data_IF_309100701416
#
_entry.id   IF_309100701416
#
_cell.length_a   1.000
_cell.length_b   1.000
_cell.length_c   1.000
_cell.angle_alpha   90.00
_cell.angle_beta   90.00
_cell.angle_gamma   90.00
#
_symmetry.space_group_name_H-M   'P 1'
#
loop_
_entity.id
_entity.type
_entity.pdbx_description
1 polymer ?
#
# COMPACT_ATOMS: atom_id res chain seq x y z
N UNK A 1 2.09 -16.04 5.66
CA UNK A 1 3.42 -15.76 6.02
C UNK A 1 3.73 -14.23 5.71
N UNK A 2 3.46 -13.82 4.98
CA UNK A 2 3.62 -12.25 4.10
C UNK A 2 2.98 -11.13 4.83
N UNK A 3 1.72 -11.63 4.78
CA UNK A 3 1.00 -10.41 5.91
C UNK A 3 1.08 -10.34 7.41
N UNK A 4 1.80 -11.46 7.71
CA UNK A 4 2.09 -11.95 9.60
C UNK A 4 3.34 -10.56 9.84
N UNK A 5 4.07 -10.55 8.73
CA UNK A 5 5.51 -10.43 8.49
C UNK A 5 4.86 -8.49 8.43
N UNK A 6 4.08 -8.16 7.35
CA UNK A 6 3.67 -7.04 7.40
C UNK A 6 3.23 -6.39 8.53
N UNK A 7 2.41 -6.96 9.30
CA UNK A 7 1.78 -6.27 10.57
C UNK A 7 3.37 -6.26 11.47
N UNK A 8 3.85 -7.32 11.78
CA UNK A 8 4.97 -7.41 12.41
C UNK A 8 6.12 -6.06 12.23
N UNK A 9 6.31 -5.75 10.86
CA UNK A 9 7.34 -4.93 10.33
C UNK A 9 6.97 -3.78 10.70
N UNK A 10 5.46 -3.17 10.36
CA UNK A 10 4.56 -1.79 10.48
C UNK A 10 4.43 -1.90 12.07
N UNK A 11 4.56 -2.97 12.73
CA UNK A 11 4.50 -2.80 14.12
C UNK A 11 5.34 -3.47 15.37
N UNK A 12 6.85 -3.86 15.01
CA UNK A 12 7.83 -4.26 15.28
C UNK A 12 8.01 -2.72 16.05
N UNK A 13 7.85 -2.34 16.81
CA UNK A 13 8.97 -1.08 17.80
C UNK A 13 10.11 -0.68 16.88
N UNK A 14 9.51 0.41 16.04
CA UNK A 14 10.83 1.37 15.52
C UNK A 14 10.47 2.28 16.76
N UNK A 15 11.58 2.66 17.75
CA UNK A 15 11.74 4.05 18.18
C UNK A 15 12.42 5.12 17.39
N UNK A 16 11.02 5.37 17.01
CA UNK A 16 11.46 6.61 16.07
C UNK A 16 11.10 8.15 17.45
N UNK A 17 11.91 9.46 17.26
CA UNK A 17 12.01 9.92 18.47
C UNK A 17 10.53 10.80 18.64
N UNK A 18 10.21 11.26 19.42
CA UNK A 18 8.83 11.90 20.15
C UNK A 18 7.57 11.38 19.34
N UNK A 19 7.56 9.96 18.55
CA UNK A 19 5.96 9.58 18.02
C UNK A 19 5.39 9.04 19.38
N UNK A 20 4.08 9.15 18.63
CA UNK A 20 3.18 8.44 19.83
C UNK A 20 3.08 6.86 19.67
N UNK A 21 3.21 6.15 20.66
CA UNK A 21 3.21 4.85 20.61
C UNK A 21 2.28 3.83 19.69
N UNK A 22 3.13 3.09 18.93
CA UNK A 22 2.04 2.10 17.79
C UNK A 22 0.73 1.88 18.42
N UNK A 23 1.19 1.01 19.65
CA UNK A 23 -0.39 0.83 20.65
C UNK A 23 -1.36 1.35 21.13
N UNK A 24 -0.80 3.32 20.96
CA UNK A 24 -1.98 4.28 20.97
C UNK A 24 -2.70 4.41 19.86
N UNK A 25 -1.72 4.12 18.63
CA UNK A 25 -3.01 4.37 17.61
C UNK A 25 -3.97 2.92 17.40
N UNK A 26 -3.61 1.98 17.63
CA UNK A 26 -4.99 0.72 17.80
C UNK A 26 -5.97 1.29 19.12
N UNK A 27 -5.70 1.74 20.15
CA UNK A 27 -6.89 2.54 20.40
C UNK A 27 -7.45 3.60 19.79
N UNK A 28 -7.21 4.02 18.58
CA UNK A 28 -8.28 5.06 17.91
C UNK A 28 -8.32 4.63 17.04
N UNK A 29 -7.99 3.63 16.22
CA UNK A 29 -8.57 3.33 15.13
C UNK A 29 -8.41 1.66 14.88
N UNK A 30 -9.50 1.18 14.11
CA UNK A 30 -9.66 -0.55 13.67
C UNK A 30 -8.12 -0.48 12.92
N UNK A 31 -7.85 -1.53 12.81
CA UNK A 31 -6.12 -1.91 12.24
C UNK A 31 -6.19 -1.99 10.65
N UNK A 32 -7.40 -2.11 10.05
CA UNK A 32 -7.30 -1.64 8.57
C UNK A 32 -7.36 -0.67 8.33
N UNK A 33 -7.79 0.11 8.86
CA UNK A 33 -8.11 2.00 9.12
C UNK A 33 -6.80 2.58 9.30
N UNK A 34 -5.63 1.67 10.09
CA UNK A 34 -4.41 2.58 10.29
C UNK A 34 -3.78 2.16 9.07
N UNK A 35 -4.23 0.87 8.64
CA UNK A 35 -2.95 0.35 7.28
C UNK A 35 -3.93 1.37 5.98
N UNK A 36 -4.98 1.18 6.23
CA UNK A 36 -5.86 2.41 5.19
C UNK A 36 -5.02 3.62 4.83
N UNK A 37 -4.33 4.15 6.28
CA UNK A 37 -3.67 5.77 6.14
C UNK A 37 -2.82 5.65 6.01
N UNK A 38 -1.82 4.26 6.29
CA UNK A 38 -0.82 4.19 5.41
C UNK A 38 -0.25 3.89 4.34
N UNK A 39 -0.86 3.07 3.35
CA UNK A 39 -1.12 2.85 2.68
C UNK A 39 -1.17 4.86 1.46
N UNK A 40 -2.26 5.03 1.46
CA UNK A 40 -2.38 6.29 1.67
C UNK A 40 -1.61 7.24 1.67
N UNK A 41 -0.91 7.70 2.11
CA UNK A 41 0.40 8.58 2.77
C UNK A 41 1.36 7.94 1.94
N UNK A 42 1.77 6.81 1.74
CA UNK A 42 2.91 6.20 0.88
C UNK A 42 2.79 7.07 -0.48
N UNK A 43 1.67 7.00 -0.93
CA UNK A 43 1.25 7.24 -2.62
C UNK A 43 0.96 8.99 -2.39
N UNK A 44 0.71 9.19 -1.55
CA UNK A 44 0.64 10.84 -1.76
C UNK A 44 1.85 11.99 -1.59
N UNK A 45 2.73 11.03 -0.33
CA UNK A 45 4.28 11.59 0.01
C UNK A 45 5.37 10.99 -1.23
N UNK A 46 4.37 10.06 -2.26
CA UNK A 46 6.18 9.86 -3.34
C UNK A 46 7.05 8.98 -3.04
N UNK A 47 6.72 7.88 -1.23
CA UNK A 47 7.65 7.27 -0.86
C UNK A 47 7.72 5.75 -1.91
N UNK A 48 8.26 5.81 -2.74
CA UNK A 48 8.44 4.88 -3.66
C UNK A 48 9.21 3.82 -3.38
N UNK A 49 10.30 4.07 -2.15
CA UNK A 49 11.09 2.97 -1.82
C UNK A 49 10.22 1.92 -1.26
N UNK A 50 8.54 2.54 -1.06
CA UNK A 50 7.53 1.72 -0.02
C UNK A 50 6.65 0.77 -1.76
N UNK A 51 6.55 0.86 -2.52
CA UNK A 51 5.71 0.74 -3.83
C UNK A 51 5.83 -0.97 -3.99
N UNK A 52 7.11 -1.27 -3.81
CA UNK A 52 6.82 -3.00 -3.75
C UNK A 52 6.23 -3.48 -3.21
N UNK A 53 6.53 -2.75 -1.88
CA UNK A 53 5.35 -3.16 -0.69
C UNK A 53 3.63 -3.40 -0.96
N UNK A 54 3.23 -1.97 -1.16
CA UNK A 54 2.44 -1.80 -1.75
C UNK A 54 1.62 -2.75 -2.74
N UNK A 55 2.27 -2.70 -3.74
CA UNK A 55 1.58 -3.67 -5.10
C UNK A 55 1.92 -5.32 -4.12
N UNK A 56 2.48 -5.53 -3.54
CA UNK A 56 2.07 -6.66 -3.08
C UNK A 56 1.03 -7.00 -2.26
N UNK A 57 0.23 -6.06 -1.71
CA UNK A 57 -0.43 -5.71 -0.54
C UNK A 57 -1.80 -5.77 -1.88
N UNK A 58 -2.04 -4.96 -3.08
CA UNK A 58 -2.59 -4.84 -3.48
C UNK A 58 -3.02 -6.13 -4.33
N UNK A 59 -1.95 -7.01 -4.87
CA UNK A 59 -2.00 -7.88 -5.98
C UNK A 59 -2.71 -9.72 -5.02
N UNK A 60 -2.05 -9.43 -3.48
CA UNK A 60 -2.53 -10.12 -2.26
C UNK A 60 -4.40 -10.02 -2.59
N UNK A 61 -4.94 -9.07 -2.15
CA UNK A 61 -5.86 -8.59 -1.83
C UNK A 61 -6.72 -8.79 -2.71
N UNK A 62 -6.34 -8.83 -4.18
CA UNK A 62 -6.90 -8.74 -5.50
C UNK A 62 -7.12 -10.24 -5.98
N UNK A 63 -6.15 -10.71 -5.60
CA UNK A 63 -6.53 -12.07 -5.79
C UNK A 63 -7.21 -12.81 -5.12
N UNK A 64 -7.74 -12.48 -3.65
CA UNK A 64 -8.24 -13.08 -2.58
C UNK A 64 -9.96 -12.76 -3.06
N UNK A 65 -9.90 -11.44 -3.48
CA UNK A 65 -11.61 -10.68 -4.12
C UNK A 65 -11.33 -10.38 -5.20
N UNK A 66 -11.04 -11.11 -6.11
CA UNK A 66 -11.00 -10.59 -8.06
C UNK A 66 -11.90 -9.68 -8.16
N UNK A 67 -13.17 -9.38 -7.47
CA UNK A 67 -14.05 -8.49 -7.71
C UNK A 67 -14.39 -6.83 -7.15
N UNK A 68 -12.82 -7.21 -6.25
CA UNK A 68 -12.35 -5.53 -5.79
C UNK A 68 -12.29 -4.73 -6.39
N UNK A 69 -11.42 -5.06 -7.62
CA UNK A 69 -11.06 -3.96 -8.71
C UNK A 69 -11.52 -4.59 -10.58
N UNK A 70 -12.21 -4.20 -11.67
CA UNK A 70 -11.59 -4.72 -12.64
C UNK A 70 -10.02 -5.12 -12.85
N UNK A 71 -10.11 -5.78 -13.74
CA UNK A 71 -9.04 -6.18 -14.52
C UNK A 71 -7.80 -5.27 -15.07
N UNK A 72 -8.53 -4.22 -15.61
CA UNK A 72 -7.83 -3.01 -15.72
C UNK A 72 -7.13 -1.85 -14.98
N UNK A 73 -8.44 -1.76 -13.97
CA UNK A 73 -7.85 -0.78 -12.88
C UNK A 73 -6.69 -1.70 -12.17
N UNK A 74 -6.77 -3.14 -11.83
CA UNK A 74 -5.77 -3.54 -11.05
C UNK A 74 -4.39 -3.48 -12.08
N UNK A 75 -4.40 -4.04 -13.39
CA UNK A 75 -3.06 -4.32 -14.07
C UNK A 75 -2.42 -2.67 -14.14
N UNK A 76 -3.52 -1.39 -13.90
CA UNK A 76 -2.71 0.06 -14.03
C UNK A 76 -2.36 0.20 -12.59
N UNK A 77 -2.76 -0.73 -11.69
CA UNK A 77 -2.34 0.29 -10.54
C UNK A 77 -0.78 -0.86 -9.98
N UNK A 78 -1.10 -1.86 -10.28
CA UNK A 78 0.19 -3.01 -10.05
C UNK A 78 1.04 -2.93 -10.54
N UNK A 79 1.24 -2.85 -12.23
CA UNK A 79 2.34 -2.45 -13.25
C UNK A 79 2.79 -0.98 -13.19
N UNK A 80 1.63 0.20 -12.71
CA UNK A 80 2.29 1.72 -12.24
C UNK A 80 3.17 1.12 -11.38
N UNK A 81 2.41 0.61 -9.95
CA UNK A 81 3.62 0.62 -8.88
C UNK A 81 4.93 0.26 -9.07
N UNK A 82 5.13 -0.98 -10.02
CA UNK A 82 6.32 -1.37 -10.44
C UNK A 82 6.89 -0.45 -11.55
N UNK A 83 6.39 -0.18 -12.44
CA UNK A 83 7.23 1.00 -13.00
C UNK A 83 7.52 2.37 -12.70
N UNK A 84 6.91 2.90 -11.71
CA UNK A 84 7.68 3.98 -10.86
C UNK A 84 8.75 3.29 -10.33
N UNK A 85 8.28 2.25 -9.45
CA UNK A 85 9.47 1.76 -8.48
C UNK A 85 11.20 1.61 -9.59
N UNK A 86 10.80 0.73 -11.20
CA UNK A 86 11.73 0.45 -11.70
C UNK A 86 12.44 1.84 -12.05
N UNK A 87 11.85 2.94 -12.05
CA UNK A 87 12.40 4.14 -12.91
C UNK A 87 12.93 5.22 -12.29
N UNK A 88 12.58 4.81 -10.52
CA UNK A 88 13.35 5.72 -9.37
C UNK A 88 15.04 4.97 -9.47
N UNK A 89 15.06 3.68 -9.03
CA UNK A 89 16.02 3.11 -9.07
C UNK A 89 16.95 3.09 -10.72
N UNK A 90 16.36 3.60 -11.92
CA UNK A 90 17.06 3.60 -13.04
C UNK A 90 17.73 5.03 -13.19
N UNK A 91 16.85 5.91 -12.24
CA UNK A 91 17.71 7.02 -11.93
C UNK A 91 18.43 7.56 -10.71
N UNK A 92 18.70 6.68 -10.48
CA UNK A 92 20.19 6.58 -9.31
C UNK A 92 21.05 6.87 -9.95
N UNK A 93 22.18 7.13 -8.74
CA UNK A 93 23.92 7.27 -9.36
C UNK A 93 24.25 5.91 -9.81
N UNK A 94 25.06 6.22 -10.97
CA UNK A 94 25.18 5.09 -12.45
C UNK A 94 26.75 4.16 -11.35
N UNK A 95 27.31 3.03 -11.88
CA UNK A 95 26.47 2.25 -12.56
C UNK A 95 25.73 1.68 -11.39
N UNK A 96 23.86 1.63 -12.40
CA UNK A 96 23.03 1.07 -11.74
C UNK A 96 23.36 -0.77 -11.94
N UNK A 97 23.34 -1.37 -10.69
CA UNK A 97 23.03 -2.21 -10.46
C UNK A 97 22.05 -3.37 -10.84
N UNK A 98 22.52 -3.78 -12.32
CA UNK A 98 21.37 -4.48 -12.85
C UNK A 98 20.57 -5.25 -12.01
N UNK A 99 21.62 -6.31 -11.45
CA UNK A 99 21.30 -7.26 -10.55
C UNK A 99 19.77 -6.98 -9.50
N UNK A 100 20.11 -5.61 -8.86
CA UNK A 100 19.08 -4.93 -8.58
C UNK A 100 17.91 -4.83 -8.94
N UNK A 101 17.70 -4.18 -10.34
CA UNK A 101 16.48 -4.19 -11.20
C UNK A 101 15.75 -5.61 -11.83
N UNK A 102 16.94 -6.33 -12.13
CA UNK A 102 16.31 -7.64 -12.44
C UNK A 102 15.28 -8.19 -12.47
N UNK A 103 15.47 -7.97 -10.65
CA UNK A 103 13.81 -8.90 -9.91
C UNK A 103 12.61 -8.08 -10.32
N UNK A 104 12.89 -6.74 -10.32
CA UNK A 104 11.74 -6.04 -10.56
C UNK A 104 11.07 -6.04 -11.80
N UNK A 105 12.07 -6.16 -12.73
CA UNK A 105 11.28 -6.26 -14.04
C UNK A 105 11.04 -7.95 -14.38
N UNK A 106 11.19 -8.66 -14.06
CA UNK A 106 10.70 -10.06 -13.93
C UNK A 106 9.13 -10.22 -13.14
N UNK A 107 9.39 -8.89 -12.58
CA UNK A 107 8.01 -9.14 -11.71
C UNK A 107 6.59 -8.10 -12.43
N UNK A 108 7.36 -7.51 -13.46
CA UNK A 108 6.68 -6.64 -14.71
C UNK A 108 6.06 -7.48 -15.46
N UNK A 109 6.55 -8.49 -15.86
CA UNK A 109 6.34 -9.91 -16.77
C UNK A 109 5.48 -10.47 -16.02
N UNK A 110 4.83 -11.22 -14.66
CA UNK A 110 4.84 -11.31 -13.79
C UNK A 110 2.83 -11.60 -14.59
N UNK A 111 1.96 -12.45 -14.60
CA UNK A 111 1.06 -12.54 -15.04
C UNK A 111 -0.09 -11.91 -13.65
N UNK A 112 -0.51 -9.89 -14.72
CA UNK A 112 -1.57 -9.73 -13.63
C UNK A 112 -2.99 -10.02 -13.97
N UNK A 113 -3.72 -11.16 -14.86
CA UNK A 113 -4.55 -11.70 -15.26
C UNK A 113 -4.88 -12.84 -14.31
N UNK A 114 -6.19 -12.81 -13.93
CA UNK A 114 -7.04 -14.04 -13.21
C UNK A 114 -7.90 -15.20 -14.10
N UNK A 115 -8.01 -15.70 -14.07
CA UNK A 115 -8.87 -16.89 -14.91
C UNK A 115 -10.31 -16.19 -15.47
N UNK A 116 -10.95 -15.52 -14.82
CA UNK A 116 -11.99 -14.66 -15.41
C UNK A 116 -12.14 -13.47 -15.92
N UNK A 117 -10.86 -13.06 -16.71
CA UNK A 117 -10.57 -11.85 -17.83
C UNK A 117 -10.68 -11.90 -19.08
N UNK A 118 -10.94 -10.51 -19.63
CA UNK A 118 -11.33 -10.93 -21.06
C UNK A 118 -9.80 -10.86 -21.49
N UNK A 119 -9.56 -11.25 -22.69
CA UNK A 119 -8.69 -11.96 -23.57
C UNK A 119 -7.86 -10.27 -24.41
N UNK A 120 -8.99 -9.92 -24.77
CA UNK A 120 -8.48 -8.70 -25.49
C UNK A 120 -7.43 -7.88 -25.04
N UNK A 121 -8.24 -7.07 -23.08
CA UNK A 121 -7.12 -6.20 -22.16
C UNK A 121 -6.46 -6.73 -21.99
N UNK A 122 -6.22 -8.68 -22.49
CA UNK A 122 -4.93 -8.83 -21.54
C UNK A 122 -3.25 -8.49 -22.55
N UNK A 123 -3.81 -8.96 -23.83
CA UNK A 123 -2.82 -8.55 -25.02
C UNK A 123 -2.33 -7.40 -24.84
N UNK A 124 -3.13 -5.87 -24.80
CA UNK A 124 -2.27 -4.49 -24.25
C UNK A 124 -1.74 -4.69 -23.23
N UNK A 125 -2.06 -4.98 -21.87
CA UNK A 125 -0.86 -4.90 -21.19
C UNK A 125 0.47 -5.74 -21.27
N UNK A 126 -0.05 -7.23 -21.40
CA UNK A 126 1.30 -7.86 -22.18
C UNK A 126 2.14 -7.21 -23.23
N UNK A 127 1.97 -6.36 -24.34
CA UNK A 127 2.49 -5.66 -25.11
C UNK A 127 2.85 -4.63 -24.02
N UNK A 128 2.37 -3.52 -23.72
CA UNK A 128 2.83 -2.35 -22.81
C UNK A 128 3.71 -2.92 -21.63
N UNK A 129 3.93 -4.34 -21.22
CA UNK A 129 5.32 -4.88 -20.00
C UNK A 129 6.64 -5.15 -21.04
N UNK A 130 6.87 -6.02 -22.17
CA UNK A 130 7.77 -5.86 -23.13
C UNK A 130 8.07 -4.50 -23.75
N UNK A 131 7.65 -3.36 -23.53
CA UNK A 131 7.37 -2.23 -23.97
C UNK A 131 8.58 -0.95 -23.19
N UNK A 132 7.56 -1.66 -21.79
CA UNK A 132 8.17 -1.24 -20.71
C UNK A 132 9.46 -1.72 -20.10
N UNK A 133 9.81 -3.14 -20.68
CA UNK A 133 11.15 -3.80 -20.34
C UNK A 133 12.41 -3.09 -21.21
N UNK A 134 11.89 -3.07 -22.70
CA UNK A 134 12.66 -2.95 -24.05
C UNK A 134 12.94 -1.08 -23.13
N UNK A 135 12.48 -0.56 -23.09
CA UNK A 135 12.57 0.89 -22.71
C UNK A 135 13.86 0.85 -21.43
N UNK A 136 13.80 0.13 -20.11
CA UNK A 136 14.32 0.19 -19.02
C UNK A 136 15.58 -0.63 -19.85
N UNK A 137 16.08 -1.52 -20.66
CA UNK A 137 17.31 -2.17 -21.24
C UNK A 137 17.70 -0.67 -21.71
N UNK A 138 17.00 0.16 -22.67
CA UNK A 138 18.15 1.19 -22.90
C UNK A 138 18.35 2.37 -22.67
N UNK A 139 17.66 2.63 -20.96
CA UNK A 139 18.06 3.28 -20.12
C UNK A 139 19.24 3.05 -19.42
N UNK A 140 19.77 1.62 -19.67
CA UNK A 140 20.79 0.90 -18.80
C UNK A 140 21.91 0.74 -19.91
N UNK A 141 21.71 1.05 -21.12
CA UNK A 141 22.93 0.88 -21.92
C UNK A 141 23.65 2.16 -22.34
N UNK A 142 22.34 3.17 -22.53
CA UNK A 142 23.28 4.38 -22.55
C UNK A 142 22.70 5.34 -22.04
N UNK A 143 24.06 5.99 -21.21
CA UNK A 143 23.65 7.19 -20.19
C UNK A 143 23.05 8.43 -21.01
N UNK A 144 23.50 8.39 -21.82
CA UNK A 144 22.95 10.05 -22.67
C UNK A 144 21.23 9.63 -22.92
N UNK A 145 20.74 8.36 -23.53
CA UNK A 145 19.49 7.89 -23.48
C UNK A 145 18.66 8.29 -22.47
N UNK A 146 19.37 7.87 -21.34
CA UNK A 146 18.88 7.64 -20.03
C UNK A 146 18.76 9.41 -19.37
N UNK A 147 19.25 10.20 -19.48
CA UNK A 147 19.45 12.01 -19.32
C UNK A 147 18.76 12.38 -19.96
N UNK A 148 18.22 12.08 -21.56
CA UNK A 148 17.25 12.90 -22.30
C UNK A 148 16.07 12.29 -21.69
N UNK A 149 15.58 11.05 -21.73
CA UNK A 149 14.44 10.81 -21.11
C UNK A 149 13.97 10.81 -19.64
N UNK A 150 14.92 11.32 -18.60
CA UNK A 150 14.61 11.88 -17.16
C UNK A 150 14.39 12.91 -17.84
N UNK A 151 14.67 13.95 -18.57
CA UNK A 151 14.84 15.41 -18.78
C UNK A 151 13.59 15.71 -19.26
N UNK A 152 12.62 15.05 -20.64
CA UNK A 152 12.25 15.37 -21.60
C UNK A 152 10.61 14.68 -21.67
N UNK A 153 10.91 12.97 -21.53
CA UNK A 153 10.18 11.94 -21.84
C UNK A 153 9.62 11.49 -20.37
N UNK A 154 10.12 11.70 -18.97
CA UNK A 154 10.11 11.02 -17.70
C UNK A 154 8.40 12.34 -17.36
N UNK A 155 9.16 13.25 -17.35
CA UNK A 155 8.05 14.36 -16.67
C UNK A 155 6.69 14.08 -17.44
N UNK A 156 6.69 13.84 -18.81
CA UNK A 156 5.39 14.24 -19.91
C UNK A 156 4.42 12.90 -19.35
N UNK A 157 5.42 11.69 -19.25
CA UNK A 157 4.35 10.20 -18.95
C UNK A 157 4.64 9.20 -17.88
N UNK A 158 5.19 10.17 -17.23
CA UNK A 158 5.52 9.59 -15.81
C UNK A 158 5.76 10.64 -14.52
N UNK A 159 5.28 12.06 -14.72
CA UNK A 159 5.41 12.62 -13.92
C UNK A 159 3.69 12.93 -13.11
N UNK A 160 2.98 14.24 -13.21
CA UNK A 160 2.05 14.42 -11.98
C UNK A 160 1.25 13.64 -12.41
N UNK A 161 0.98 13.83 -13.49
CA UNK A 161 -1.07 13.06 -14.07
C UNK A 161 -0.47 11.59 -13.65
N UNK A 162 0.80 10.78 -13.86
CA UNK A 162 1.33 9.57 -13.76
C UNK A 162 0.87 9.59 -11.69
N UNK A 163 1.26 10.24 -11.26
CA UNK A 163 0.94 10.07 -9.63
C UNK A 163 -0.17 10.77 -9.55
N UNK A 164 -1.28 11.59 -9.74
CA UNK A 164 -2.29 11.50 -9.66
C UNK A 164 -3.34 10.08 -9.98
N UNK A 165 -3.00 9.51 -11.44
CA UNK A 165 -3.87 8.04 -11.15
C UNK A 165 -3.48 7.33 -10.52
N UNK A 166 -2.29 7.29 -10.16
CA UNK A 166 -1.84 6.32 -9.13
C UNK A 166 -2.69 6.43 -7.64
N UNK A 167 -2.44 7.40 -7.59
CA UNK A 167 -3.50 7.95 -6.53
C UNK A 167 -5.24 7.62 -6.45
N UNK A 168 -5.18 7.94 -7.37
CA UNK A 168 -6.75 7.90 -7.75
C UNK A 168 -6.99 6.18 -7.20
N UNK A 169 -6.20 5.62 -8.14
CA UNK A 169 -6.34 4.11 -7.99
C UNK A 169 -6.52 3.32 -6.71
N UNK A 170 -5.68 4.22 -6.55
CA UNK A 170 -5.16 3.58 -4.59
C UNK A 170 -6.28 3.98 -3.81
N UNK A 171 -6.40 5.29 -3.96
CA UNK A 171 -7.74 5.49 -3.38
C UNK A 171 -9.06 4.65 -3.70
N UNK A 172 -9.12 4.58 -4.36
CA UNK A 172 -10.50 3.83 -5.06
C UNK A 172 -10.04 1.88 -4.36
N UNK A 173 -9.03 1.34 -4.61
CA UNK A 173 -9.09 0.43 -3.20
C UNK A 173 -8.91 0.40 -2.00
N UNK A 174 -8.75 1.59 -1.63
CA UNK A 174 -8.87 1.67 -0.08
C UNK A 174 -10.34 1.68 0.06
N UNK A 175 -11.01 2.28 -0.57
CA UNK A 175 -12.16 3.06 -0.65
C UNK A 175 -13.15 1.42 -0.90
N UNK A 176 -13.08 0.86 -1.68
CA UNK A 176 -13.66 -0.62 -1.58
C UNK A 176 -13.32 -1.87 -0.90
N UNK A 177 -12.24 -1.65 -0.50
CA UNK A 177 -11.91 -2.53 0.92
C UNK A 177 -12.13 -2.23 1.95
N UNK A 178 -12.48 -0.97 2.48
CA UNK A 178 -13.50 -0.39 3.71
C UNK A 178 -14.49 -0.89 3.34
N UNK A 179 -15.36 -0.56 2.19
CA UNK A 179 -16.82 -1.53 2.05
C UNK A 179 -17.03 -2.85 2.25
N UNK A 180 -16.40 -3.86 1.55
CA UNK A 180 -15.85 -5.10 2.18
C UNK A 180 -16.05 -5.72 3.66
N UNK A 181 -15.42 -4.80 4.57
CA UNK A 181 -14.98 -5.31 5.53
C UNK A 181 -15.29 -3.87 6.42
N UNK A 182 -16.76 -3.66 6.83
CA UNK A 182 -17.73 -2.40 7.60
C UNK A 182 -16.88 -2.79 9.37
N UNK A 183 -17.28 -1.61 10.07
CA UNK A 183 -16.55 -1.66 11.34
C UNK A 183 -17.95 -2.37 11.57
N UNK A 184 -17.82 -3.26 12.30
CA UNK A 184 -19.35 -3.13 13.87
C UNK A 184 -19.55 -2.36 14.39
N UNK A 185 -20.78 -2.51 14.34
CA UNK A 185 -21.36 -1.40 15.46
C UNK A 185 -21.35 -2.03 16.93
N UNK A 186 -21.50 -1.43 18.01
CA UNK A 186 -21.24 -2.39 19.61
C UNK A 186 -22.32 -2.94 19.47
N UNK A 187 -22.84 -2.72 19.34
CA UNK A 187 -24.43 -3.97 19.13
C UNK A 187 -24.22 -5.20 19.07
N UNK A 188 -23.32 -5.62 17.44
CA UNK A 188 -23.27 -6.58 16.93
C UNK A 188 -22.12 -6.72 17.70
N UNK A 189 -20.82 -6.11 17.88
CA UNK A 189 -19.96 -6.74 19.03
C UNK A 189 -19.95 -7.73 20.20
N UNK A 190 -21.02 -6.49 20.36
CA UNK A 190 -21.44 -7.18 21.98
C UNK A 190 -22.30 -8.46 22.10
N UNK A 191 -23.31 -8.64 20.39
CA UNK A 191 -23.67 -9.95 20.29
C UNK A 191 -22.75 -11.09 20.27
N UNK A 192 -21.52 -10.93 19.31
CA UNK A 192 -20.61 -11.59 19.18
C UNK A 192 -19.77 -11.83 20.16
N UNK A 193 -19.66 -11.33 21.37
CA UNK A 193 -18.83 -11.49 22.49
C UNK A 193 -19.22 -12.03 23.19
N UNK A 194 -20.64 -12.01 23.35
CA UNK A 194 -21.96 -13.09 24.57
C UNK A 194 -22.38 -14.13 23.57
N UNK A 195 -22.10 -14.80 22.62
CA UNK A 195 -21.89 -16.25 21.53
C UNK A 195 -20.47 -16.50 21.64
N UNK A 196 -19.24 -15.89 22.71
CA UNK A 196 -17.91 -16.22 22.53
C UNK A 196 -17.51 -16.26 23.78
N UNK A 197 -17.61 -17.19 25.33
CA UNK A 197 -17.11 -16.81 26.50
C UNK A 197 -15.90 -16.71 26.56
N UNK A 198 -15.18 -17.54 25.78
CA UNK A 198 -13.44 -17.55 25.43
C UNK A 198 -12.71 -16.48 25.25
N UNK A 199 -13.71 -15.89 23.93
CA UNK A 199 -13.52 -14.38 23.68
C UNK A 199 -13.29 -13.27 24.00
N UNK A 200 -14.60 -13.21 24.77
CA UNK A 200 -14.43 -12.14 26.33
C UNK A 200 -13.67 -11.90 27.14
N UNK A 201 -13.22 -13.58 28.03
CA UNK A 201 -12.38 -13.53 28.73
C UNK A 201 -10.50 -13.13 28.60
N UNK A 202 -10.21 -13.37 27.20
CA UNK A 202 -9.24 -12.63 26.13
C UNK A 202 -9.40 -11.32 26.00
N UNK A 203 -10.45 -10.75 25.48
CA UNK A 203 -10.50 -9.47 25.68
C UNK A 203 -10.51 -8.81 27.24
N UNK A 204 -11.09 -9.03 28.50
CA UNK A 204 -10.80 -8.52 30.03
C UNK A 204 -9.54 -8.96 29.93
N UNK A 205 -9.05 -10.12 29.45
CA UNK A 205 -7.02 -9.95 30.19
C UNK A 205 -6.58 -9.51 29.32
N UNK A 206 -6.80 -8.74 27.85
CA UNK A 206 -5.55 -7.74 27.32
C UNK A 206 -6.19 -6.62 27.24
N UNK A 207 -6.44 -5.93 28.71
CA UNK A 207 -6.24 -4.68 28.84
C UNK A 207 -5.10 -3.56 28.31
N UNK A 208 -5.68 -2.67 27.81
CA UNK A 208 -4.13 -2.12 27.39
C UNK A 208 -3.25 -1.41 28.73
N UNK A 209 -2.34 -1.37 28.64
CA UNK A 209 -1.29 -1.24 29.74
C UNK A 209 -1.98 0.25 30.23
N UNK A 210 -2.04 0.42 31.76
CA UNK A 210 -2.13 1.68 32.07
C UNK A 210 -1.58 3.13 31.47
N UNK A 211 -0.66 2.98 30.94
CA UNK A 211 0.08 4.28 30.50
C UNK A 211 -0.45 4.73 29.09
N UNK A 212 -0.38 3.54 28.16
CA UNK A 212 -1.15 3.73 26.86
C UNK A 212 -2.61 4.68 26.92
N UNK A 213 -3.84 4.12 27.75
CA UNK A 213 -4.61 4.77 27.95
C UNK A 213 -4.19 5.95 28.19
N UNK A 214 -3.85 6.59 29.38
CA UNK A 214 -3.20 7.99 30.55
C UNK A 214 -2.69 8.40 29.02
N UNK A 215 -1.92 8.41 27.96
CA UNK A 215 -1.80 9.20 27.17
C UNK A 215 -2.85 9.35 25.76
N UNK A 216 -3.37 8.31 25.96
CA UNK A 216 -4.55 8.72 24.77
C UNK A 216 -5.33 10.26 25.18
N UNK A 217 -6.26 9.60 26.62
CA UNK A 217 -6.87 10.67 27.31
C UNK A 217 -6.03 11.98 27.52
N UNK A 218 -5.21 11.90 27.47
CA UNK A 218 -4.19 13.24 28.09
C UNK A 218 -4.19 14.06 26.39
N UNK A 219 -3.55 13.54 25.20
CA UNK A 219 -4.04 13.88 24.32
C UNK A 219 -5.19 14.30 23.90
N UNK A 220 -6.33 13.67 23.53
CA UNK A 220 -7.79 14.12 23.44
C UNK A 220 -8.20 15.04 24.43
N UNK A 221 -7.53 15.23 25.67
CA UNK A 221 -7.86 17.01 26.50
C UNK A 221 -7.06 17.91 26.14
N UNK A 222 -6.13 17.56 25.31
CA UNK A 222 -5.24 18.69 25.17
C UNK A 222 -5.70 19.20 23.21
N UNK A 223 -6.69 18.77 22.88
CA UNK A 223 -7.45 18.68 21.56
C UNK A 223 -8.54 19.37 22.29
N UNK A 224 -8.77 19.68 22.97
CA UNK A 224 -9.86 20.41 23.58
C UNK A 224 -11.50 19.68 23.52
N UNK A 225 -11.27 18.35 23.11
CA UNK A 225 -12.39 17.39 23.05
C UNK A 225 -13.32 17.08 24.41
N UNK A 226 -12.59 16.91 25.32
CA UNK A 226 -13.19 17.81 27.20
C UNK A 226 -13.68 18.89 27.04
N UNK A 227 -14.95 18.98 26.59
CA UNK A 227 -15.83 20.29 27.70
C UNK A 227 -16.49 19.63 28.71
N UNK A 228 -16.19 20.30 29.89
CA UNK A 228 -16.75 20.09 31.13
C UNK A 228 -18.28 20.25 30.94
N UNK A 229 -19.10 19.31 31.30
CA UNK A 229 -20.46 19.45 31.28
C UNK A 229 -21.30 20.03 32.38
#
# INVERSE_FOLDING_TARGET
MLIHLWFSLLFSSSTLGNDLPVHYLRLLAPPLQLLSAAVWQVVQQGLVDHYGMLEEFVTMVTELVPELMSYSQRAQLILGLRARLVLEMCRGEHPVDMQTIQPHLDRIKAPVSTAKDHHLTINQVEESEVNFVELVHSLLEDPSERKYFFQEIFPVYFGSKYDAALEMLVWEFISRLKELLPAPEFTQLAALLGDAPSFLDDCLQSFFPPEDMKAVLEHHRNLGYFEEK
#
